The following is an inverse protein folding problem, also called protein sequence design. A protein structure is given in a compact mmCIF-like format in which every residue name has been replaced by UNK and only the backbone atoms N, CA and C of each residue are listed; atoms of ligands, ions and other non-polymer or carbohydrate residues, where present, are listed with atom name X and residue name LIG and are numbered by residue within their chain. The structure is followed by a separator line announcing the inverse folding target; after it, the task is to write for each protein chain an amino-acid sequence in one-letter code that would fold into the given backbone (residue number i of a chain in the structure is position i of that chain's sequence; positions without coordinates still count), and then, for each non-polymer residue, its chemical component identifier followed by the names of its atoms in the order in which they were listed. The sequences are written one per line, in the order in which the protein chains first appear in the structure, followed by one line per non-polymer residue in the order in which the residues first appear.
data_IF_314913360280
#
_entry.id   IF_314913360280
#
_cell.length_a   1.000
_cell.length_b   1.000
_cell.length_c   1.000
_cell.angle_alpha   90.00
_cell.angle_beta   90.00
_cell.angle_gamma   90.00
#
_symmetry.space_group_name_H-M   'P 1'
#
loop_
_entity.id
_entity.type
_entity.pdbx_description
1 polymer ?
#
# COMPACT_ATOMS: atom_id res chain seq x y z
N UNK A 1 -15.63 -0.11 1.40
CA UNK A 1 -15.34 1.21 2.25
C UNK A 1 -15.42 0.89 3.84
N UNK A 2 -14.00 1.44 4.15
CA UNK A 2 -13.59 0.55 5.02
C UNK A 2 -13.75 1.70 6.33
N UNK A 3 -13.60 1.41 7.95
CA UNK A 3 -14.05 2.71 8.59
C UNK A 3 -12.54 2.41 9.34
N UNK A 4 -12.32 3.48 9.93
CA UNK A 4 -11.52 3.55 11.38
C UNK A 4 -12.27 3.62 13.12
N UNK A 5 -12.08 2.84 13.33
CA UNK A 5 -12.74 3.10 14.79
C UNK A 5 -11.73 3.07 16.06
N UNK A 6 -12.29 3.80 17.04
CA UNK A 6 -11.43 4.45 17.85
C UNK A 6 -12.17 5.07 19.12
N UNK A 7 -11.80 3.89 19.96
CA UNK A 7 -12.22 3.31 20.96
C UNK A 7 -11.72 4.23 22.44
N UNK A 8 -12.23 4.54 23.05
CA UNK A 8 -11.70 4.81 24.36
C UNK A 8 -12.04 4.43 25.79
N UNK A 9 -11.30 3.68 26.41
CA UNK A 9 -11.43 2.13 27.34
C UNK A 9 -11.25 3.50 28.94
N UNK A 10 -10.94 4.61 28.69
CA UNK A 10 -10.54 5.64 29.91
C UNK A 10 -11.73 5.89 30.84
N UNK A 11 -11.95 6.85 31.73
CA UNK A 11 -12.92 7.04 32.44
C UNK A 11 -12.98 8.81 32.13
N UNK A 12 -12.44 9.06 31.32
CA UNK A 12 -12.31 10.25 31.30
C UNK A 12 -12.78 10.51 29.56
N UNK A 13 -12.70 12.12 29.10
CA UNK A 13 -12.57 12.14 27.65
C UNK A 13 -11.15 12.15 27.22
N UNK A 14 -11.29 11.58 25.72
CA UNK A 14 -9.92 11.64 25.39
C UNK A 14 -9.99 12.77 23.75
N UNK A 15 -8.84 13.24 24.04
CA UNK A 15 -8.60 14.14 22.52
C UNK A 15 -7.73 13.44 21.29
N UNK A 16 -8.14 13.29 20.37
CA UNK A 16 -7.49 12.64 19.86
C UNK A 16 -6.95 13.83 18.07
N UNK A 17 -6.05 13.87 17.55
CA UNK A 17 -6.00 14.50 16.57
C UNK A 17 -5.71 13.46 15.52
N UNK A 18 -6.91 14.10 14.31
CA UNK A 18 -7.19 12.75 13.21
C UNK A 18 -6.30 13.22 11.89
N UNK A 19 -5.07 13.08 11.53
CA UNK A 19 -4.79 13.60 10.49
C UNK A 19 -5.25 12.57 9.25
N UNK A 20 -4.86 13.05 7.93
CA UNK A 20 -5.55 12.00 6.86
C UNK A 20 -6.64 11.76 6.11
N UNK A 21 -7.27 11.88 7.59
CA UNK A 21 -8.40 10.86 7.91
C UNK A 21 -9.70 12.17 8.00
N UNK A 22 -11.19 11.62 8.45
CA UNK A 22 -12.25 13.14 8.53
C UNK A 22 -11.99 14.34 8.60
N UNK A 23 -11.34 15.10 7.70
CA UNK A 23 -11.35 15.91 6.98
C UNK A 23 -10.30 16.64 7.89
N UNK A 24 -9.38 15.83 8.73
CA UNK A 24 -8.17 16.26 9.62
C UNK A 24 -8.78 17.32 11.03
N UNK A 25 -10.27 16.62 11.03
CA UNK A 25 -10.86 17.27 12.21
C UNK A 25 -10.26 16.33 13.41
N UNK A 26 -9.61 17.16 14.68
CA UNK A 26 -10.02 16.82 15.84
C UNK A 26 -11.48 16.25 16.22
N UNK A 27 -11.04 14.50 17.09
CA UNK A 27 -12.18 14.07 17.57
C UNK A 27 -12.04 13.99 19.42
N UNK A 28 -13.19 14.38 19.71
CA UNK A 28 -13.14 13.58 21.33
C UNK A 28 -14.14 12.99 21.66
N UNK A 29 -13.47 11.90 22.07
CA UNK A 29 -13.34 10.39 22.53
C UNK A 29 -14.04 10.12 23.87
N UNK A 30 -15.30 9.76 24.01
CA UNK A 30 -15.94 9.97 25.79
C UNK A 30 -15.66 8.69 26.06
N UNK A 31 -15.65 8.73 27.58
CA UNK A 31 -15.58 7.40 28.70
C UNK A 31 -16.23 6.58 27.90
N UNK A 32 -15.42 5.16 27.44
CA UNK A 32 -16.26 3.62 26.63
C UNK A 32 -16.61 4.02 25.52
N UNK A 33 -16.86 4.91 25.14
CA UNK A 33 -17.39 5.04 23.80
C UNK A 33 -16.49 4.77 22.65
N UNK A 34 -16.96 4.56 21.33
CA UNK A 34 -16.00 4.28 19.94
C UNK A 34 -16.94 5.47 19.05
N UNK A 35 -15.89 6.40 18.32
CA UNK A 35 -16.17 7.03 17.39
C UNK A 35 -15.69 6.72 15.98
N UNK A 36 -16.04 6.73 14.74
CA UNK A 36 -16.11 5.73 13.59
C UNK A 36 -16.23 7.19 12.48
N UNK A 37 -15.01 6.83 11.81
CA UNK A 37 -15.18 7.67 10.73
C UNK A 37 -14.38 6.78 9.03
N UNK A 38 -14.99 7.17 8.33
CA UNK A 38 -13.97 6.87 7.00
C UNK A 38 -13.05 6.29 7.34
N UNK A 39 -12.23 5.13 6.36
CA UNK A 39 -10.86 5.38 5.96
C UNK A 39 -10.85 4.80 4.95
N UNK A 40 -11.28 5.34 3.78
CA UNK A 40 -10.86 5.11 2.15
C UNK A 40 -9.85 4.10 1.76
N UNK A 41 -10.07 2.94 1.14
CA UNK A 41 -8.76 2.28 0.46
C UNK A 41 -7.81 3.93 -0.14
N UNK A 42 -6.24 3.59 -0.03
CA UNK A 42 -5.34 4.07 -0.55
C UNK A 42 -5.35 5.76 0.31
N UNK A 43 -5.61 5.19 1.46
CA UNK A 43 -5.83 6.58 2.60
C UNK A 43 -5.03 6.22 3.04
N UNK A 44 -3.91 7.17 3.57
CA UNK A 44 -2.67 7.56 4.80
C UNK A 44 -2.89 8.35 5.78
N UNK A 45 -2.54 8.40 6.96
CA UNK A 45 -2.87 9.11 8.17
C UNK A 45 -2.33 8.61 9.52
N UNK A 46 -2.76 9.58 10.61
CA UNK A 46 -2.38 8.52 11.73
C UNK A 46 -3.72 9.30 12.39
N UNK A 47 -3.64 8.75 13.66
CA UNK A 47 -4.67 9.16 14.50
C UNK A 47 -3.82 9.40 15.82
N UNK A 48 -3.66 10.66 16.81
CA UNK A 48 -2.52 10.78 17.49
C UNK A 48 -3.36 11.41 18.96
N UNK A 49 -2.98 10.38 20.13
CA UNK A 49 -3.51 11.03 21.16
C UNK A 49 -2.99 12.23 21.85
N UNK A 50 -4.11 13.11 22.44
CA UNK A 50 -3.78 14.60 22.66
C UNK A 50 -3.36 14.65 24.47
N UNK A 51 -2.13 14.73 25.22
CA UNK A 51 -2.40 15.20 26.58
C UNK A 51 -1.59 16.38 26.66
N UNK A 52 -2.58 17.35 27.33
CA UNK A 52 -2.40 18.71 28.12
C UNK A 52 -1.73 19.51 27.04
N UNK A 53 -2.40 19.29 25.72
CA UNK A 53 -1.80 19.76 24.34
C UNK A 53 -1.12 19.90 23.72
N UNK A 54 -0.12 18.54 24.57
CA UNK A 54 0.68 18.09 23.24
C UNK A 54 0.38 16.48 22.68
N UNK A 55 1.13 16.26 21.55
CA UNK A 55 0.93 14.98 21.22
C UNK A 55 1.47 13.88 21.63
N UNK A 56 0.74 12.83 21.95
CA UNK A 56 1.37 11.79 22.37
C UNK A 56 1.46 10.29 21.63
N UNK A 57 1.03 9.49 21.57
CA UNK A 57 0.92 8.41 21.04
C UNK A 57 0.28 8.29 19.62
N UNK A 58 0.55 7.55 18.52
CA UNK A 58 0.36 7.93 17.21
C UNK A 58 0.09 6.75 17.15
N UNK A 59 -1.40 5.97 16.36
CA UNK A 59 -1.22 4.78 15.30
C UNK A 59 -1.41 5.58 14.35
N UNK A 60 -0.14 4.75 13.51
CA UNK A 60 -0.57 5.07 11.90
C UNK A 60 -0.98 4.32 10.05
N UNK A 61 -1.81 4.92 10.06
CA UNK A 61 -2.77 4.20 9.18
C UNK A 61 -2.25 4.40 7.76
N UNK A 62 -2.24 3.45 6.21
CA UNK A 62 -1.86 3.51 5.25
C UNK A 62 -3.67 2.28 5.24
N UNK A 63 -4.75 2.50 4.73
CA UNK A 63 -5.25 1.54 4.09
C UNK A 63 -5.25 1.14 2.81
N UNK A 64 -5.16 -0.41 2.48
CA UNK A 64 -4.92 -0.62 0.91
C UNK A 64 -3.50 -0.02 0.79
N UNK A 65 -2.97 -0.31 1.29
CA UNK A 65 -0.81 0.09 0.66
C UNK A 65 -0.63 -0.97 -0.11
N UNK A 66 0.62 -1.03 0.30
CA UNK A 66 1.98 -2.19 -0.73
C UNK A 66 0.94 -3.26 -0.45
N UNK A 67 0.62 -3.83 -2.03
CA UNK A 67 0.52 -5.03 -2.47
C UNK A 67 -1.61 -4.95 -1.94
N UNK A 68 -1.67 -4.35 -1.52
CA UNK A 68 -3.48 -3.81 -0.80
C UNK A 68 -3.44 -4.60 0.14
N UNK A 69 -2.31 -4.31 1.21
CA UNK A 69 -2.71 -4.65 2.64
C UNK A 69 -2.64 -3.13 3.20
N UNK A 70 -3.09 -3.44 4.81
CA UNK A 70 -3.17 -2.42 5.22
C UNK A 70 -2.11 -1.83 5.92
N UNK A 71 -1.30 -1.16 6.31
CA UNK A 71 0.04 -0.39 7.14
C UNK A 71 -0.86 -0.31 8.22
N UNK A 72 -0.92 -0.72 9.31
CA UNK A 72 -1.10 -0.50 10.79
C UNK A 72 0.37 -0.29 11.59
N UNK A 73 0.94 0.99 12.36
CA UNK A 73 1.93 0.75 13.12
C UNK A 73 1.12 1.49 14.29
N UNK A 74 1.92 1.54 15.68
CA UNK A 74 1.85 2.24 16.78
C UNK A 74 3.25 2.93 16.77
N UNK A 75 3.46 4.14 17.04
CA UNK A 75 4.07 4.90 17.59
C UNK A 75 4.25 5.94 18.97
N UNK A 76 5.79 5.75 19.68
CA UNK A 76 5.50 6.72 20.19
C UNK A 76 6.70 7.89 20.19
N UNK A 77 6.90 8.33 19.08
CA UNK A 77 8.08 9.20 18.09
C UNK A 77 7.82 10.85 18.53
N UNK A 78 6.48 11.14 18.75
CA UNK A 78 6.31 12.22 19.26
C UNK A 78 5.39 12.61 20.46
N UNK A 79 5.73 11.50 21.24
CA UNK A 79 5.49 11.80 22.73
C UNK A 79 4.31 10.81 23.34
N UNK A 80 4.70 10.57 24.69
CA UNK A 80 3.66 9.42 25.38
C UNK A 80 2.79 10.15 26.51
N UNK A 81 1.45 10.11 26.65
CA UNK A 81 0.98 9.82 27.74
C UNK A 81 0.09 8.79 28.30
N UNK A 82 -0.24 8.27 27.61
CA UNK A 82 -1.06 6.81 27.43
C UNK A 82 -1.08 6.09 26.96
N UNK A 83 -2.48 4.79 26.75
CA UNK A 83 -1.47 3.58 25.78
C UNK A 83 -2.50 3.50 24.90
N UNK A 84 -2.04 3.21 23.79
CA UNK A 84 -2.43 3.40 22.35
C UNK A 84 -2.56 1.49 21.53
N UNK A 85 -3.15 1.09 21.22
CA UNK A 85 -3.17 -0.58 20.32
C UNK A 85 -4.06 0.18 19.07
N UNK A 86 -3.67 -0.71 17.91
CA UNK A 86 -3.78 -0.56 16.98
C UNK A 86 -4.31 -2.37 16.32
N UNK A 87 -5.64 -2.85 15.89
CA UNK A 87 -5.41 -3.52 15.55
C UNK A 87 -6.29 -3.87 14.08
N UNK A 88 -6.75 -4.82 13.13
CA UNK A 88 -7.86 -4.89 12.40
C UNK A 88 -8.95 -5.60 12.88
N UNK A 89 -9.83 -5.30 12.97
CA UNK A 89 -10.66 -5.54 13.27
C UNK A 89 -11.81 -7.17 13.57
N UNK A 90 -11.54 -7.91 14.82
CA UNK A 90 -12.38 -9.56 15.01
C UNK A 90 -9.98 -10.46 14.44
N UNK A 91 -8.99 -9.42 14.32
CA UNK A 91 -7.76 -9.91 13.57
C UNK A 91 -6.75 -9.87 15.22
N UNK A 92 -6.93 -10.34 16.16
CA UNK A 92 -5.70 -9.90 17.01
C UNK A 92 -4.27 -10.32 16.84
N UNK A 93 -4.00 -10.95 15.90
CA UNK A 93 -2.50 -11.38 14.84
C UNK A 93 -1.83 -10.12 14.70
N UNK A 94 -2.89 -9.33 13.95
CA UNK A 94 -2.43 -7.56 13.45
C UNK A 94 -2.12 -7.15 14.77
N UNK A 95 -1.98 -6.57 15.78
CA UNK A 95 -2.26 -6.41 17.07
C UNK A 95 -0.99 -5.44 16.77
N UNK A 96 -0.36 -4.09 17.04
CA UNK A 96 0.65 -3.26 17.17
C UNK A 96 0.23 -2.70 18.35
N UNK A 97 1.28 -2.19 19.12
CA UNK A 97 1.26 -1.45 20.16
C UNK A 97 1.34 -1.75 21.75
N UNK A 98 2.18 -1.47 22.47
CA UNK A 98 1.98 -2.02 24.13
C UNK A 98 0.98 -1.68 24.99
N UNK A 99 -0.23 -2.49 25.02
CA UNK A 99 -1.18 -2.33 25.85
C UNK A 99 -0.90 -1.30 27.04
N UNK A 100 -0.12 -1.31 27.66
CA UNK A 100 0.82 -1.02 29.00
C UNK A 100 2.05 -0.64 29.05
N UNK A 101 2.06 0.67 27.75
CA UNK A 101 3.60 1.30 28.05
C UNK A 101 3.47 2.11 29.09
N UNK A 102 2.80 2.87 29.48
CA UNK A 102 2.74 4.04 30.61
C UNK A 102 3.12 3.30 31.93
N UNK A 103 2.46 2.31 32.10
CA UNK A 103 2.80 1.59 32.84
C UNK A 103 3.91 0.41 33.63
N UNK A 104 4.64 -0.05 32.34
CA UNK A 104 5.76 -0.06 31.98
C UNK A 104 7.03 0.94 32.13
N UNK A 105 6.56 2.10 31.64
CA UNK A 105 7.38 3.50 31.47
C UNK A 105 7.82 3.92 32.78
N UNK A 106 6.37 3.72 33.51
CA UNK A 106 6.48 4.45 35.30
C UNK A 106 7.44 3.01 35.86
N UNK A 107 7.17 1.88 35.81
CA UNK A 107 7.89 1.07 36.37
C UNK A 107 9.21 1.19 36.80
N UNK A 108 9.52 1.60 35.13
CA UNK A 108 10.91 1.68 34.60
C UNK A 108 11.70 3.08 34.91
N UNK A 109 10.65 3.97 35.19
CA UNK A 109 11.37 5.10 35.49
C UNK A 109 11.53 5.39 37.31
N UNK A 110 10.95 4.69 37.87
CA UNK A 110 10.75 4.54 39.64
C UNK A 110 12.38 3.60 39.89
N UNK A 111 12.64 2.31 39.02
CA UNK A 111 14.08 1.79 38.67
C UNK A 111 14.88 2.41 38.83
N UNK A 112 15.20 3.88 37.81
CA UNK A 112 15.54 4.55 37.36
C UNK A 112 16.90 5.39 37.99
N UNK A 113 18.45 5.15 38.12
CA UNK A 113 19.03 5.65 38.65
C UNK A 113 18.77 7.49 38.46
N UNK A 114 19.20 7.48 39.71
CA UNK A 114 19.56 9.31 40.19
C UNK A 114 19.98 10.25 38.77
N UNK A 115 21.22 8.91 38.47
CA UNK A 115 21.66 9.63 36.96
C UNK A 115 20.55 9.84 35.76
N UNK A 116 20.14 8.88 35.70
CA UNK A 116 19.08 8.61 34.58
C UNK A 116 17.97 9.51 34.64
N UNK A 117 17.03 9.82 35.97
CA UNK A 117 16.13 11.01 36.24
C UNK A 117 16.77 12.07 35.78
N UNK A 118 18.05 12.45 36.32
CA UNK A 118 18.50 13.70 35.95
C UNK A 118 18.66 14.22 34.49
N UNK A 119 19.53 13.26 33.28
CA UNK A 119 19.38 13.31 32.34
C UNK A 119 17.66 13.18 31.38
N UNK A 120 17.11 13.09 31.48
CA UNK A 120 15.49 12.61 31.46
C UNK A 120 14.89 14.12 31.84
N UNK A 121 15.50 14.54 32.89
CA UNK A 121 14.01 15.83 33.19
C UNK A 121 13.45 16.57 32.11
N UNK A 122 14.03 17.05 31.25
CA UNK A 122 13.52 17.77 30.40
C UNK A 122 12.67 17.68 29.40
N UNK A 123 12.19 16.07 29.95
CA UNK A 123 11.48 15.25 28.34
C UNK A 123 10.41 13.93 28.91
N UNK A 124 10.49 14.18 30.45
CA UNK A 124 9.81 13.29 31.40
C UNK A 124 9.02 14.04 32.54
N UNK A 125 7.84 14.35 32.63
CA UNK A 125 6.83 14.69 33.41
C UNK A 125 6.07 14.09 34.09
N UNK A 126 6.01 14.66 35.08
CA UNK A 126 5.90 13.99 36.45
C UNK A 126 4.79 14.48 36.95
N UNK A 127 3.53 13.92 37.62
CA UNK A 127 2.85 13.85 38.66
C UNK A 127 3.07 14.67 40.39
N UNK A 128 2.65 14.81 40.94
CA UNK A 128 2.73 15.37 42.52
C UNK A 128 3.54 14.17 42.68
N UNK A 129 3.08 12.74 42.35
CA UNK A 129 3.12 11.79 43.01
C UNK A 129 4.91 11.15 42.77
N UNK A 130 5.23 11.81 41.65
CA UNK A 130 6.86 11.51 41.50
C UNK A 130 6.02 10.20 40.54
N UNK A 131 4.82 9.71 39.77
CA UNK A 131 4.62 9.07 38.43
C UNK A 131 4.90 10.22 37.18
N UNK A 132 5.09 9.20 36.48
CA UNK A 132 4.92 9.94 34.97
C UNK A 132 4.10 9.88 34.47
N UNK A 133 3.31 11.04 33.73
CA UNK A 133 2.48 11.49 33.11
C UNK A 133 2.54 11.28 31.53
N UNK A 134 3.49 12.02 31.25
CA UNK A 134 3.71 12.28 29.96
C UNK A 134 5.05 12.48 29.25
N UNK A 135 5.71 12.07 28.74
CA UNK A 135 6.69 12.07 28.38
C UNK A 135 7.45 13.13 26.63
N UNK A 136 7.88 13.84 26.25
CA UNK A 136 8.19 14.49 24.98
C UNK A 136 8.44 13.63 24.12
N UNK A 137 8.51 14.68 22.93
CA UNK A 137 8.92 13.72 21.72
C UNK A 137 10.11 13.11 21.67
N UNK A 138 10.44 11.41 21.43
CA UNK A 138 11.23 11.06 21.64
C UNK A 138 12.49 11.09 20.50
N UNK A 139 12.00 11.71 19.39
CA UNK A 139 12.59 11.72 18.44
C UNK A 139 13.79 13.23 18.72
N UNK A 140 12.94 13.92 19.62
CA UNK A 140 14.38 15.43 20.16
C UNK A 140 14.99 14.61 21.06
N UNK A 141 15.32 13.84 21.64
CA UNK A 141 15.74 13.01 23.18
C UNK A 141 16.12 11.77 22.56
N UNK A 142 17.33 12.07 22.48
CA UNK A 142 18.36 10.76 22.10
C UNK A 142 18.56 9.69 23.78
N UNK A 143 18.35 10.17 24.54
CA UNK A 143 18.91 9.75 26.12
C UNK A 143 17.31 9.08 26.31
N UNK A 144 16.64 9.82 25.90
CA UNK A 144 15.07 9.11 25.84
C UNK A 144 14.47 7.99 25.00
N UNK A 145 14.94 8.12 24.04
CA UNK A 145 14.94 6.85 23.36
C UNK A 145 15.21 5.61 23.72
N UNK A 146 16.96 5.71 24.27
CA UNK A 146 17.67 4.50 25.06
C UNK A 146 16.73 4.59 26.23
N UNK A 147 16.24 4.96 26.95
CA UNK A 147 15.68 4.90 28.42
C UNK A 147 14.38 4.17 27.65
N UNK A 148 13.37 4.17 26.89
CA UNK A 148 11.80 3.73 26.42
C UNK A 148 12.74 2.33 25.49
N UNK A 149 13.80 2.47 24.74
CA UNK A 149 14.25 0.98 23.85
C UNK A 149 14.31 -0.25 25.51
N UNK A 150 14.28 0.34 26.67
CA UNK A 150 15.09 -0.09 27.61
C UNK A 150 13.90 -1.58 27.88
N UNK A 151 12.66 -0.64 27.62
CA UNK A 151 11.70 -1.87 28.57
C UNK A 151 10.16 -1.85 27.23
N UNK A 152 10.45 -1.14 26.03
CA UNK A 152 9.16 -1.01 24.89
C UNK A 152 9.85 -1.73 23.77
N UNK A 153 11.61 -1.85 23.60
CA UNK A 153 11.85 -2.41 21.74
C UNK A 153 11.27 -3.61 21.17
N UNK A 154 10.84 -3.40 19.94
CA UNK A 154 9.76 -4.71 19.44
C UNK A 154 8.17 -4.39 19.52
N UNK A 155 7.87 -3.48 20.56
CA UNK A 155 6.53 -3.88 20.94
C UNK A 155 5.78 -2.82 20.69
N UNK A 156 6.55 -1.32 20.35
CA UNK A 156 6.01 -0.28 19.65
C UNK A 156 6.94 0.66 18.67
N UNK A 157 7.10 1.51 18.02
CA UNK A 157 7.88 2.57 17.32
C UNK A 157 8.54 3.44 18.12
N UNK A 158 9.79 3.38 18.57
CA UNK A 158 10.28 4.06 19.54
C UNK A 158 10.71 5.68 18.64
N UNK A 159 12.04 5.62 17.48
CA UNK A 159 13.17 6.35 17.33
C UNK A 159 13.03 6.95 15.75
N UNK A 160 13.66 7.65 15.64
CA UNK A 160 13.22 7.60 14.19
C UNK A 160 14.24 6.43 13.49
N UNK A 161 13.40 5.96 12.69
CA UNK A 161 12.98 5.09 11.71
C UNK A 161 13.84 4.78 10.31
N UNK A 162 13.23 4.06 9.56
CA UNK A 162 14.20 3.57 8.27
C UNK A 162 13.78 5.14 7.59
N UNK A 163 14.75 6.47 7.36
CA UNK A 163 14.60 7.85 6.67
C UNK A 163 15.41 8.03 6.52
N UNK A 164 15.50 8.50 5.05
CA UNK A 164 16.50 9.42 4.41
C UNK A 164 18.05 8.35 4.27
N UNK A 165 17.82 7.35 4.22
CA UNK A 165 18.64 6.58 3.67
C UNK A 165 19.12 5.79 4.54
N UNK A 166 18.68 6.09 5.98
CA UNK A 166 19.34 4.98 7.09
C UNK A 166 18.61 4.03 6.98
N UNK A 167 19.13 2.35 7.53
CA UNK A 167 18.36 1.68 7.36
C UNK A 167 17.08 1.25 8.58
N UNK A 168 17.49 2.27 9.55
CA UNK A 168 16.69 2.47 11.16
C UNK A 168 16.76 1.11 11.90
N UNK A 169 15.98 0.97 12.82
CA UNK A 169 16.23 -0.07 13.99
C UNK A 169 15.37 -1.48 13.67
N UNK A 170 16.20 -2.77 13.51
CA UNK A 170 15.40 -3.71 12.65
C UNK A 170 13.98 -4.33 13.89
N UNK A 171 14.16 -3.93 15.31
CA UNK A 171 12.54 -3.89 16.04
C UNK A 171 11.61 -2.95 15.78
N UNK A 172 12.00 -1.69 15.24
CA UNK A 172 10.93 -0.80 14.64
C UNK A 172 10.49 -0.98 13.61
N UNK A 173 11.53 -1.15 12.73
CA UNK A 173 11.20 -2.13 11.03
C UNK A 173 9.93 -3.15 11.43
N UNK A 174 10.00 -4.06 12.31
CA UNK A 174 9.09 -5.25 12.51
C UNK A 174 7.95 -5.29 12.72
N UNK A 175 7.73 -3.39 13.41
CA UNK A 175 6.47 -2.99 13.77
C UNK A 175 6.00 -2.65 12.66
N UNK A 176 6.42 -2.20 11.57
CA UNK A 176 5.73 -2.11 10.42
C UNK A 176 5.19 -2.83 9.30
N UNK A 177 4.69 -4.12 10.03
CA UNK A 177 4.36 -5.10 8.95
C UNK A 177 3.16 -5.03 8.55
N UNK A 178 2.94 -5.03 7.11
CA UNK A 178 1.42 -5.16 6.68
C UNK A 178 0.36 -6.07 7.12
N UNK A 179 -0.89 -5.98 7.11
CA UNK A 179 -2.07 -6.96 7.19
C UNK A 179 -3.17 -6.94 6.25
N UNK A 180 -3.75 -7.97 5.62
CA UNK A 180 -4.32 -8.12 4.88
C UNK A 180 -5.65 -6.84 4.63
N UNK A 181 -5.78 -6.15 3.62
CA UNK A 181 -6.26 -4.39 3.82
C UNK A 181 -7.54 -4.61 3.25
N UNK A 182 -8.46 -5.66 4.13
CA UNK A 182 -9.82 -6.14 3.51
C UNK A 182 -10.98 -5.32 5.13
N UNK A 183 -10.42 -4.95 5.85
CA UNK A 183 -10.93 -5.05 6.99
C UNK A 183 -11.06 -3.35 7.92
N UNK A 184 -11.85 -3.49 8.58
CA UNK A 184 -11.59 -1.98 9.37
C UNK A 184 -10.26 -1.99 10.14
N UNK A 185 -10.36 -0.80 11.12
CA UNK A 185 -9.28 -0.95 11.97
C UNK A 185 -9.58 -0.24 12.99
N UNK A 186 -9.64 -1.08 14.51
CA UNK A 186 -9.45 -0.45 15.87
C UNK A 186 -8.44 -0.46 16.66
N UNK A 187 -8.95 1.21 16.79
CA UNK A 187 -7.47 1.70 17.73
C UNK A 187 -8.66 1.82 18.75
N UNK A 188 -7.36 1.41 19.67
CA UNK A 188 -7.96 1.11 21.52
C UNK A 188 -6.84 2.20 22.17
N UNK A 189 -7.63 3.78 22.99
CA UNK A 189 -6.88 3.87 23.97
C UNK A 189 -7.41 3.50 25.49
N UNK A 190 -6.47 3.90 25.94
CA UNK A 190 -6.48 3.45 27.48
C UNK A 190 -5.44 4.15 28.65
N UNK A 191 -5.82 5.02 29.72
CA UNK A 191 -5.26 4.95 30.69
C UNK A 191 -4.40 4.42 31.09
N UNK A 192 -5.28 2.96 31.50
CA UNK A 192 -4.90 1.48 32.15
C UNK A 192 -4.16 0.49 31.38
N UNK A 193 -4.98 -0.28 30.63
CA UNK A 193 -4.88 -1.17 29.69
C UNK A 193 -5.90 -1.19 28.40
N UNK A 194 -4.63 -0.92 27.37
CA UNK A 194 -5.38 -0.79 26.12
C UNK A 194 -5.69 -1.40 25.60
N UNK A 195 -5.76 -3.01 25.87
CA UNK A 195 -5.98 -4.05 25.07
C UNK A 195 -7.20 -4.04 25.08
N UNK A 196 -8.12 -4.59 23.82
CA UNK A 196 -8.90 -4.51 22.92
C UNK A 196 -10.01 -5.38 23.93
N UNK A 197 -10.84 -5.26 24.11
CA UNK A 197 -11.88 -5.98 25.27
C UNK A 197 -12.44 -6.94 24.25
N UNK A 198 -12.56 -8.31 24.65
CA UNK A 198 -13.39 -9.16 23.89
C UNK A 198 -14.43 -8.80 23.52
N UNK A 199 -15.39 -9.21 22.05
CA UNK A 199 -15.55 -8.27 20.91
C UNK A 199 -17.19 -8.01 21.60
N UNK A 200 -16.99 -6.64 22.18
CA UNK A 200 -18.38 -6.24 22.28
C UNK A 200 -18.87 -5.91 21.09
N UNK A 201 -19.37 -6.80 20.43
CA UNK A 201 -20.37 -6.13 19.28
C UNK A 201 -20.38 -5.26 18.73
N UNK A 202 -19.55 -5.01 17.84
CA UNK A 202 -18.98 -4.03 16.87
C UNK A 202 -19.47 -4.77 15.48
N UNK A 203 -21.16 -3.98 15.29
CA UNK A 203 -21.73 -4.46 14.16
C UNK A 203 -20.68 -4.55 12.85
N UNK A 204 -20.29 -5.65 12.00
CA UNK A 204 -20.25 -5.88 11.11
C UNK A 204 -20.88 -5.42 10.07
N UNK A 205 -20.86 -3.61 9.73
CA UNK A 205 -21.65 -3.34 8.70
C UNK A 205 -20.81 -4.22 7.39
N UNK A 206 -21.26 -5.10 6.69
CA UNK A 206 -21.11 -5.59 5.58
C UNK A 206 -20.42 -4.66 4.51
N UNK A 207 -18.68 -4.76 4.60
CA UNK A 207 -18.31 -4.11 2.78
C UNK A 207 -18.84 -4.40 1.97
N UNK A 208 -19.12 -3.43 1.23
CA UNK A 208 -19.57 -3.90 -0.01
C UNK A 208 -19.00 -4.25 -0.94
N UNK A 209 -18.36 -5.85 -1.33
CA UNK A 209 -17.73 -6.23 -2.47
C UNK A 209 -17.81 -5.48 -3.28
N UNK A 210 -16.87 -4.59 -4.36
CA UNK A 210 -17.29 -4.25 -5.41
C UNK A 210 -17.05 -5.63 -6.04
N UNK A 211 -17.86 -6.05 -6.51
CA UNK A 211 -18.03 -7.01 -7.68
C UNK A 211 -16.59 -6.67 -8.80
N UNK A 212 -15.78 -7.47 -9.20
CA UNK A 212 -14.99 -7.58 -10.40
C UNK A 212 -15.84 -7.79 -11.91
N UNK A 213 -15.72 -7.38 -12.54
CA UNK A 213 -16.87 -7.50 -13.42
C UNK A 213 -16.33 -8.89 -14.53
N UNK A 214 -16.45 -9.89 -14.81
CA UNK A 214 -16.16 -10.97 -15.32
C UNK A 214 -16.80 -10.74 -16.10
N UNK A 215 -16.29 -11.16 -17.60
CA UNK A 215 -16.36 -11.62 -18.67
C UNK A 215 -15.50 -12.80 -19.76
N UNK A 216 -16.12 -13.46 -20.78
CA UNK A 216 -15.59 -14.05 -21.60
C UNK A 216 -15.29 -13.26 -22.89
N UNK A 217 -15.65 -12.04 -22.70
CA UNK A 217 -15.98 -11.24 -24.41
C UNK A 217 -16.91 -10.75 -24.71
N UNK A 218 -16.90 -9.49 -25.04
CA UNK A 218 -18.50 -8.67 -25.26
C UNK A 218 -18.60 -8.71 -26.74
N UNK A 219 -19.71 -8.19 -27.37
CA UNK A 219 -19.92 -7.66 -28.48
C UNK A 219 -19.15 -5.99 -28.90
N UNK A 220 -19.08 -6.25 -29.62
CA UNK A 220 -18.34 -4.80 -30.10
C UNK A 220 -19.27 -4.11 -30.84
N UNK A 221 -19.98 -3.09 -30.04
CA UNK A 221 -21.16 -2.23 -29.81
C UNK A 221 -20.93 -0.95 -30.87
N UNK A 222 -19.57 -0.79 -31.08
CA UNK A 222 -19.21 0.49 -31.09
C UNK A 222 -18.49 1.03 -29.81
N UNK A 223 -17.39 2.01 -29.53
CA UNK A 223 -17.38 2.30 -28.39
C UNK A 223 -15.79 2.07 -27.47
N UNK A 224 -15.42 2.62 -26.79
CA UNK A 224 -14.05 2.38 -25.85
C UNK A 224 -13.56 0.61 -26.05
N UNK A 225 -12.55 0.41 -26.38
CA UNK A 225 -12.12 -0.95 -25.39
C UNK A 225 -10.89 -1.14 -26.11
N UNK A 226 -10.72 -2.70 -25.55
CA UNK A 226 -9.25 -3.51 -26.36
C UNK A 226 -9.85 -4.47 -26.65
N UNK A 227 -9.51 -5.01 -28.29
CA UNK A 227 -9.74 -6.51 -28.55
C UNK A 227 -7.98 -6.97 -28.31
N UNK A 228 -8.75 -8.58 -27.21
CA UNK A 228 -7.87 -8.95 -26.28
C UNK A 228 -7.38 -10.33 -27.02
N UNK A 229 -6.73 -10.69 -27.63
CA UNK A 229 -5.84 -11.72 -27.90
C UNK A 229 -4.99 -12.66 -27.21
N UNK A 230 -5.38 -14.15 -26.68
CA UNK A 230 -4.56 -15.04 -25.89
C UNK A 230 -3.79 -15.56 -27.13
N UNK A 231 -2.25 -15.76 -27.38
CA UNK A 231 -1.53 -16.44 -28.19
C UNK A 231 -1.14 -17.53 -27.47
N UNK A 232 -1.19 -17.71 -26.57
CA UNK A 232 -0.48 -18.65 -25.77
C UNK A 232 -1.90 -19.93 -25.89
N UNK A 233 -0.98 -21.11 -25.53
CA UNK A 233 -1.31 -22.65 -25.55
C UNK A 233 -2.21 -22.68 -24.22
N UNK A 234 -2.33 -21.98 -23.24
CA UNK A 234 -2.77 -21.81 -22.01
C UNK A 234 -3.83 -20.94 -21.65
N UNK A 235 -5.54 -20.88 -21.29
CA UNK A 235 -6.86 -20.12 -20.75
C UNK A 235 -5.96 -19.39 -19.91
N UNK A 236 -5.90 -18.30 -20.02
CA UNK A 236 -5.55 -17.41 -19.51
C UNK A 236 -7.13 -15.84 -18.73
N UNK A 237 -6.61 -16.11 -17.18
CA UNK A 237 -7.53 -14.83 -17.16
C UNK A 237 -6.78 -13.21 -17.13
N UNK A 238 -7.44 -12.04 -17.84
CA UNK A 238 -6.68 -10.84 -17.51
C UNK A 238 -7.24 -9.79 -17.20
N UNK A 239 -6.39 -9.28 -16.25
CA UNK A 239 -7.05 -8.45 -15.21
C UNK A 239 -6.80 -6.84 -15.44
N UNK A 240 -7.83 -6.25 -15.72
CA UNK A 240 -7.87 -4.74 -15.85
C UNK A 240 -7.69 -3.72 -15.28
N UNK A 241 -7.01 -3.10 -14.49
CA UNK A 241 -6.29 -2.39 -13.08
C UNK A 241 -6.56 -0.55 -14.05
N UNK A 242 -7.49 0.25 -13.25
CA UNK A 242 -7.74 1.76 -13.80
C UNK A 242 -6.33 2.47 -12.62
N UNK A 243 -6.12 3.05 -13.51
CA UNK A 243 -4.74 4.32 -12.76
C UNK A 243 -5.32 4.78 -11.28
N UNK A 244 -4.61 4.53 -10.48
CA UNK A 244 -5.05 4.96 -8.67
C UNK A 244 -4.98 6.44 -9.07
N UNK A 245 -3.51 7.12 -9.89
CA UNK A 245 -3.77 8.57 -9.61
C UNK A 245 -3.14 9.27 -11.41
N UNK A 246 -3.40 9.99 -12.06
CA UNK A 246 -2.78 10.04 -12.89
C UNK A 246 -1.69 12.05 -13.01
N UNK A 247 -0.60 11.44 -13.12
CA UNK A 247 -0.28 12.59 -13.05
C UNK A 247 1.03 13.03 -13.80
N UNK A 248 1.31 14.26 -14.40
CA UNK A 248 2.37 14.94 -15.61
C UNK A 248 3.72 14.21 -15.69
N UNK A 249 3.37 12.83 -16.09
CA UNK A 249 4.55 11.33 -16.82
C UNK A 249 4.65 10.73 -15.89
N UNK A 250 3.71 10.58 -14.87
CA UNK A 250 3.89 9.19 -13.81
C UNK A 250 2.16 8.76 -13.59
N UNK A 251 2.01 8.09 -13.56
CA UNK A 251 0.99 7.02 -12.68
C UNK A 251 0.75 5.77 -12.39
N UNK A 252 0.53 5.83 -10.52
CA UNK A 252 0.53 4.53 -9.92
C UNK A 252 -0.70 3.68 -10.10
N UNK A 253 -0.44 2.08 -10.33
CA UNK A 253 -1.26 1.30 -10.67
C UNK A 253 -2.22 1.11 -9.05
N UNK A 254 -3.45 0.16 -9.24
CA UNK A 254 -3.99 -0.22 -8.98
C UNK A 254 -3.97 -1.29 -9.14
N UNK A 255 -2.71 -1.75 -8.20
CA UNK A 255 -2.51 -3.44 -8.49
C UNK A 255 -3.19 -4.36 -7.65
N UNK A 256 -4.38 -4.01 -6.44
CA UNK A 256 -4.72 -5.03 -5.70
C UNK A 256 -6.44 -5.38 -6.24
N UNK A 257 -6.84 -4.08 -7.32
CA UNK A 257 -8.67 -3.73 -7.38
C UNK A 257 -8.67 -3.65 -8.75
N UNK A 258 -8.67 -4.94 -9.41
CA UNK A 258 -9.13 -5.20 -10.91
C UNK A 258 -10.26 -4.71 -11.46
N UNK A 259 -10.46 -3.58 -12.10
CA UNK A 259 -11.84 -3.09 -12.08
C UNK A 259 -12.64 -4.53 -13.04
N UNK A 260 -12.19 -4.74 -13.97
CA UNK A 260 -12.49 -5.91 -15.01
C UNK A 260 -11.59 -7.10 -14.94
N UNK A 261 -12.32 -8.13 -15.30
CA UNK A 261 -11.94 -9.28 -15.33
C UNK A 261 -12.20 -10.14 -17.23
N UNK A 262 -11.32 -10.70 -17.74
CA UNK A 262 -11.42 -11.10 -18.86
C UNK A 262 -10.55 -12.96 -19.40
N UNK A 263 -11.29 -14.02 -19.20
CA UNK A 263 -10.81 -15.49 -19.40
C UNK A 263 -10.95 -15.24 -20.70
N UNK A 264 -10.26 -15.70 -21.76
CA UNK A 264 -9.58 -15.74 -22.89
C UNK A 264 -8.97 -17.21 -23.01
N UNK A 265 -9.73 -18.10 -24.02
CA UNK A 265 -9.14 -19.33 -24.07
C UNK A 265 -8.29 -19.31 -25.28
N UNK A 266 -7.05 -20.52 -25.29
CA UNK A 266 -6.37 -20.54 -26.48
C UNK A 266 -5.85 -19.76 -27.61
N UNK A 267 -5.29 -18.94 -28.85
CA UNK A 267 -5.50 -18.84 -29.98
C UNK A 267 -6.83 -18.03 -30.09
N UNK A 268 -7.79 -17.48 -29.28
CA UNK A 268 -8.83 -17.01 -29.23
C UNK A 268 -8.66 -15.16 -29.12
N UNK A 269 -9.63 -14.32 -29.23
CA UNK A 269 -9.27 -13.21 -29.29
C UNK A 269 -10.50 -12.34 -28.44
N UNK A 270 -10.88 -11.84 -27.34
CA UNK A 270 -12.29 -11.22 -27.16
C UNK A 270 -12.64 -9.41 -27.01
N UNK A 271 -13.02 -9.18 -27.40
CA UNK A 271 -13.77 -7.93 -27.17
C UNK A 271 -13.67 -7.36 -25.70
N UNK A 272 -13.32 -6.63 -25.04
CA UNK A 272 -13.21 -5.80 -23.50
C UNK A 272 -14.03 -4.29 -23.70
N UNK A 273 -14.96 -3.84 -23.77
CA UNK A 273 -15.21 -2.63 -23.49
C UNK A 273 -15.02 -2.10 -21.97
N UNK A 274 -14.24 -0.93 -22.16
CA UNK A 274 -13.89 0.08 -20.87
C UNK A 274 -14.16 1.71 -20.98
N UNK A 275 -14.56 2.15 -20.10
CA UNK A 275 -15.08 3.45 -20.16
C UNK A 275 -13.84 3.93 -20.94
N UNK A 276 -14.14 5.66 -21.86
CA UNK A 276 -13.39 6.35 -22.56
C UNK A 276 -12.19 7.10 -21.58
N UNK A 277 -13.10 7.14 -19.93
CA UNK A 277 -11.93 7.66 -19.05
C UNK A 277 -11.00 6.74 -18.76
N UNK A 278 -11.06 5.82 -19.18
CA UNK A 278 -10.14 4.59 -18.68
C UNK A 278 -8.56 4.86 -18.78
N UNK A 279 -7.79 4.97 -17.60
CA UNK A 279 -6.24 5.12 -17.91
C UNK A 279 -5.89 3.88 -17.06
N UNK A 280 -5.27 2.80 -17.59
CA UNK A 280 -4.73 1.97 -17.08
C UNK A 280 -3.92 1.03 -17.84
N UNK A 281 -3.78 -0.62 -17.27
CA UNK A 281 -3.19 -1.59 -17.91
C UNK A 281 -3.76 -2.65 -17.36
N UNK A 282 -3.68 -3.69 -18.41
CA UNK A 282 -4.15 -5.08 -18.44
C UNK A 282 -2.78 -5.69 -17.98
N UNK A 283 -3.15 -7.16 -17.19
CA UNK A 283 -1.93 -7.89 -17.04
C UNK A 283 -2.74 -9.71 -17.09
N UNK A 284 -1.74 -10.53 -16.95
CA UNK A 284 -2.20 -12.33 -17.02
C UNK A 284 -2.08 -11.93 -15.26
N UNK A 285 -3.09 -12.69 -14.67
CA UNK A 285 -3.76 -13.48 -13.06
C UNK A 285 -3.45 -11.53 -12.55
N UNK A 286 -3.73 -11.77 -11.39
CA UNK A 286 -3.27 -11.03 -10.38
C UNK A 286 -2.24 -10.98 -9.68
N UNK A 287 -0.60 -11.69 -9.85
CA UNK A 287 0.08 -11.60 -9.32
C UNK A 287 1.30 -11.34 -10.01
N UNK A 288 2.34 -10.38 -9.10
CA UNK A 288 3.41 -9.58 -9.80
C UNK A 288 4.54 -10.60 -9.62
N UNK A 289 5.63 -10.33 -10.27
CA UNK A 289 6.05 -9.44 -11.02
C UNK A 289 4.94 -10.36 -12.27
N UNK A 290 4.66 -9.01 -13.22
CA UNK A 290 3.78 -9.49 -14.80
C UNK A 290 4.33 -8.28 -16.07
N UNK A 291 4.38 -9.03 -17.07
CA UNK A 291 3.87 -7.76 -18.29
C UNK A 291 2.97 -6.91 -18.42
N UNK A 292 2.60 -5.60 -18.51
CA UNK A 292 2.22 -4.65 -18.85
C UNK A 292 2.01 -4.28 -19.79
N UNK A 293 0.46 -4.39 -20.62
CA UNK A 293 0.38 -3.36 -21.09
C UNK A 293 -0.65 -2.10 -21.20
N UNK A 294 0.28 -0.87 -20.67
CA UNK A 294 -0.69 0.18 -20.29
C UNK A 294 -1.21 1.33 -21.45
N UNK A 295 -2.35 1.63 -21.34
CA UNK A 295 -3.27 2.29 -22.16
C UNK A 295 -4.05 3.95 -21.68
N UNK A 296 -4.65 4.49 -22.41
CA UNK A 296 -5.31 5.77 -21.73
C UNK A 296 -6.33 5.41 -23.38
N UNK A 297 -7.81 5.12 -22.98
CA UNK A 297 -8.63 5.37 -24.44
C UNK A 297 -8.60 6.65 -24.97
N UNK A 298 -8.91 7.60 -24.04
CA UNK A 298 -9.06 9.01 -24.79
C UNK A 298 -8.21 9.95 -23.96
N UNK A 299 -7.23 10.40 -24.73
CA UNK A 299 -6.40 11.18 -24.70
C UNK A 299 -7.02 12.48 -24.57
N UNK A 300 -6.54 13.83 -23.87
CA UNK A 300 -6.83 14.96 -23.58
C UNK A 300 -7.19 15.63 -24.88
N UNK A 301 -5.14 15.21 -25.48
CA UNK A 301 -5.08 16.45 -26.47
C UNK A 301 -5.55 16.43 -27.90
N UNK A 302 -5.97 14.55 -28.35
CA UNK A 302 -6.29 14.17 -30.08
C UNK A 302 -7.46 13.32 -29.28
N UNK A 303 -8.40 12.69 -28.23
CA UNK A 303 -8.68 12.34 -28.05
C UNK A 303 -8.87 10.48 -28.46
N UNK A 304 -7.56 10.05 -29.45
CA UNK A 304 -7.28 8.90 -29.50
C UNK A 304 -7.36 8.20 -27.84
N UNK A 305 -6.99 6.66 -28.35
CA UNK A 305 -6.29 5.98 -27.88
C UNK A 305 -4.89 5.62 -27.65
N UNK A 306 -4.02 5.98 -26.27
CA UNK A 306 -2.86 5.61 -26.60
C UNK A 306 -2.46 4.31 -25.69
N UNK A 307 -1.17 3.65 -25.95
CA UNK A 307 -1.01 2.11 -25.09
C UNK A 307 0.24 1.87 -26.02
N UNK A 308 0.93 1.14 -25.20
CA UNK A 308 2.46 0.94 -24.61
C UNK A 308 2.56 -0.49 -24.28
N UNK A 309 3.50 -0.82 -23.87
CA UNK A 309 4.15 -2.05 -22.78
C UNK A 309 4.98 -1.75 -21.67
N UNK A 310 5.14 -2.33 -21.02
CA UNK A 310 6.13 -1.84 -19.55
C UNK A 310 6.42 -3.33 -19.33
N UNK A 311 7.56 -3.20 -18.73
CA UNK A 311 8.28 -4.54 -18.02
C UNK A 311 8.73 -4.06 -16.88
N UNK A 312 8.15 -2.60 -16.66
CA UNK A 312 9.20 -1.99 -15.03
C UNK A 312 8.66 -2.66 -13.56
N UNK A 313 7.87 -3.84 -13.69
CA UNK A 313 6.90 -4.48 -13.06
C UNK A 313 7.28 -6.03 -13.10
N UNK A 314 8.13 -6.15 -14.18
CA UNK A 314 8.53 -7.47 -14.04
C UNK A 314 7.89 -7.90 -15.93
N UNK A 315 8.33 -9.23 -15.92
CA UNK A 315 7.82 -9.61 -17.33
C UNK A 315 7.25 -11.43 -17.03
N UNK A 316 5.99 -11.93 -17.40
CA UNK A 316 5.85 -12.92 -17.74
C UNK A 316 5.16 -13.28 -18.73
N UNK A 317 5.82 -12.51 -19.76
CA UNK A 317 5.70 -13.27 -21.16
C UNK A 317 5.66 -11.99 -22.28
N UNK A 318 5.88 -12.12 -23.26
CA UNK A 318 5.93 -11.33 -24.55
C UNK A 318 4.41 -10.83 -24.55
N UNK A 319 3.73 -9.17 -24.68
CA UNK A 319 2.91 -8.57 -25.55
C UNK A 319 3.50 -7.79 -26.72
N UNK A 320 2.17 -7.24 -27.42
CA UNK A 320 1.80 -6.21 -27.88
C UNK A 320 1.12 -5.06 -28.37
N UNK A 321 0.97 -3.96 -28.28
CA UNK A 321 -0.32 -3.32 -28.66
C UNK A 321 -0.30 -2.48 -29.84
N UNK A 322 -1.45 -2.52 -30.94
CA UNK A 322 -1.58 -2.22 -32.30
C UNK A 322 -3.37 -1.04 -32.39
N UNK A 323 -2.70 -0.55 -33.18
CA UNK A 323 -3.99 0.26 -33.48
C UNK A 323 -4.86 -0.68 -33.98
N UNK A 324 -6.34 0.15 -33.99
CA UNK A 324 -7.43 -0.61 -35.03
C UNK A 324 -7.97 0.20 -35.97
N UNK A 325 -7.56 1.21 -35.86
CA UNK A 325 -8.11 2.85 -36.43
C UNK A 325 -7.70 2.72 -38.30
N UNK A 326 -7.13 1.74 -38.43
CA UNK A 326 -6.21 1.64 -40.16
C UNK A 326 -5.05 2.88 -40.23
N UNK A 327 -4.62 3.00 -39.10
CA UNK A 327 -3.06 3.50 -38.80
C UNK A 327 -1.97 2.78 -38.99
N UNK A 328 -2.15 1.52 -39.04
CA UNK A 328 -1.23 0.28 -38.84
C UNK A 328 0.23 0.27 -37.98
N UNK A 329 0.22 1.28 -37.03
CA UNK A 329 1.38 1.23 -35.84
C UNK A 329 0.84 0.04 -34.83
N UNK A 330 1.91 -0.30 -34.34
CA UNK A 330 1.77 -1.61 -33.66
C UNK A 330 3.36 -1.26 -32.94
N UNK A 331 3.48 -1.65 -31.60
CA UNK A 331 4.63 -1.54 -30.69
C UNK A 331 4.62 -2.81 -29.84
N UNK A 332 5.57 -3.16 -29.00
CA UNK A 332 6.07 -4.46 -28.14
C UNK A 332 7.11 -5.72 -28.55
N UNK A 333 6.27 -6.57 -27.92
CA UNK A 333 7.85 -7.68 -28.54
C UNK A 333 7.55 -9.11 -28.65
N UNK A 334 7.60 -10.09 -29.28
CA UNK A 334 7.05 -11.69 -28.91
C UNK A 334 7.86 -12.67 -28.71
N UNK A 335 9.28 -12.35 -28.42
CA UNK A 335 10.59 -13.39 -28.21
C UNK A 335 10.12 -13.64 -26.45
N UNK A 336 10.07 -14.88 -26.45
CA UNK A 336 10.36 -15.66 -24.77
C UNK A 336 11.55 -15.35 -24.18
N UNK A 337 11.41 -14.01 -23.61
CA UNK A 337 12.56 -13.59 -22.83
C UNK A 337 12.78 -14.29 -21.48
N UNK A 338 12.10 -14.92 -21.01
CA UNK A 338 12.21 -15.41 -19.83
C UNK A 338 13.00 -17.16 -19.61
N UNK A 339 13.34 -17.41 -20.89
CA UNK A 339 13.21 -19.12 -21.18
C UNK A 339 15.17 -19.26 -20.61
N UNK A 340 15.67 -18.19 -21.20
CA UNK A 340 17.39 -17.62 -21.31
C UNK A 340 17.66 -16.76 -20.12
N UNK A 341 16.91 -16.40 -19.51
CA UNK A 341 17.20 -15.06 -18.63
C UNK A 341 18.47 -15.86 -17.47
N UNK A 342 19.28 -14.26 -17.39
CA UNK A 342 20.11 -15.26 -16.21
C UNK A 342 19.68 -15.44 -14.91
N UNK A 343 19.97 -16.09 -13.78
CA UNK A 343 19.79 -16.28 -12.71
C UNK A 343 19.60 -14.75 -11.41
N UNK A 344 19.89 -13.85 -12.40
CA UNK A 344 19.45 -12.73 -11.33
C UNK A 344 18.75 -11.58 -11.54
N UNK A 345 17.99 -11.76 -12.85
CA UNK A 345 17.41 -11.15 -13.92
C UNK A 345 15.96 -12.04 -13.18
N UNK A 346 15.65 -13.02 -12.47
CA UNK A 346 14.91 -14.13 -12.76
C UNK A 346 13.96 -14.00 -11.05
N UNK A 347 12.63 -14.46 -11.20
CA UNK A 347 12.29 -14.88 -10.06
C UNK A 347 11.07 -16.09 -9.87
N UNK A 348 11.02 -16.33 -8.97
CA UNK A 348 9.75 -17.30 -8.87
C UNK A 348 8.30 -16.62 -7.84
N UNK A 349 7.62 -16.63 -8.77
CA UNK A 349 6.22 -16.16 -8.23
C UNK A 349 5.40 -17.43 -7.05
N UNK A 350 4.52 -16.92 -6.37
CA UNK A 350 3.63 -18.08 -5.66
C UNK A 350 3.28 -18.90 -5.66
N UNK A 351 2.61 -19.07 -7.44
CA UNK A 351 2.32 -20.33 -7.75
C UNK A 351 3.59 -20.74 -8.59
N UNK A 352 4.87 -20.73 -8.33
CA UNK A 352 5.82 -21.65 -8.62
C UNK A 352 6.12 -21.34 -10.26
N UNK A 353 5.85 -20.77 -10.65
CA UNK A 353 5.94 -20.11 -12.28
C UNK A 353 7.64 -19.00 -12.26
N UNK A 354 8.66 -18.94 -13.28
CA UNK A 354 9.61 -18.29 -12.84
C UNK A 354 9.55 -17.06 -14.01
N UNK A 355 9.82 -15.62 -13.69
CA UNK A 355 9.10 -15.01 -14.24
C UNK A 355 10.69 -13.90 -14.52
N UNK A 356 10.78 -12.62 -15.00
CA UNK A 356 11.84 -11.80 -15.00
C UNK A 356 11.24 -11.00 -13.92
N UNK A 357 12.18 -10.91 -12.79
CA UNK A 357 12.03 -9.86 -11.80
C UNK A 357 11.99 -8.54 -12.09
N UNK A 358 11.08 -7.85 -11.34
CA UNK A 358 10.81 -5.87 -11.88
C UNK A 358 11.85 -5.45 -11.97
N UNK A 359 12.32 -4.41 -12.64
CA UNK A 359 13.52 -3.67 -13.18
C UNK A 359 13.68 -2.69 -12.27
N UNK A 360 12.41 -1.39 -11.76
CA UNK A 360 12.46 -0.47 -10.96
C UNK A 360 12.56 -0.74 -9.10
N UNK A 361 11.71 -2.32 -8.86
CA UNK A 361 11.69 -2.65 -7.76
C UNK A 361 10.40 -2.23 -7.21
N UNK A 362 9.55 -3.24 -6.34
CA UNK A 362 7.93 -3.26 -6.10
C UNK A 362 8.81 -2.59 -4.59
N UNK A 363 8.17 -0.93 -4.36
CA UNK A 363 8.33 -0.47 -3.07
C UNK A 363 9.23 -1.05 -2.70
N UNK A 364 9.96 -1.27 -2.29
CA UNK A 364 10.98 -2.04 -0.95
C UNK A 364 11.96 -3.28 -1.47
N UNK A 365 12.20 -3.40 -2.67
CA UNK A 365 13.49 -3.60 -3.51
C UNK A 365 13.38 -2.90 -4.58
N UNK A 366 14.85 -3.04 -4.25
CA UNK A 366 16.10 -1.89 -4.97
C UNK A 366 15.54 -2.64 -6.63
N UNK A 367 16.32 -1.13 -7.40
CA UNK A 367 16.69 -1.83 -9.03
C UNK A 367 17.45 -3.12 -9.21
N UNK A 368 16.62 -3.58 -10.14
CA UNK A 368 17.14 -4.48 -10.35
C UNK A 368 18.37 -4.37 -11.84
N UNK A 369 19.22 -4.69 -11.83
CA UNK A 369 20.37 -4.18 -12.61
C UNK A 369 20.69 -5.52 -14.03
N UNK A 370 20.37 -6.23 -13.10
CA UNK A 370 20.65 -7.93 -14.32
C UNK A 370 19.30 -7.79 -14.83
N UNK A 371 18.22 -7.55 -14.49
CA UNK A 371 16.90 -7.78 -15.35
C UNK A 371 17.17 -6.36 -16.11
N UNK A 372 17.26 -5.39 -15.99
CA UNK A 372 17.34 -4.31 -16.77
C UNK A 372 18.55 -4.21 -18.28
N UNK A 373 19.23 -4.95 -17.53
CA UNK A 373 20.34 -5.53 -18.48
C UNK A 373 20.08 -6.10 -19.93
N UNK A 374 19.31 -7.26 -18.77
CA UNK A 374 18.30 -8.52 -19.94
C UNK A 374 17.31 -7.94 -20.76
N UNK A 375 16.60 -7.29 -20.00
CA UNK A 375 15.29 -6.79 -20.93
C UNK A 375 16.38 -5.87 -21.84
N UNK A 376 16.48 -4.99 -21.97
CA UNK A 376 17.55 -3.89 -22.63
C UNK A 376 18.21 -4.61 -24.04
N UNK A 377 18.50 -5.67 -24.10
CA UNK A 377 19.44 -6.49 -24.66
C UNK A 377 18.49 -7.49 -25.37
N UNK A 378 17.38 -7.76 -24.87
CA UNK A 378 16.51 -8.95 -25.53
C UNK A 378 15.15 -7.88 -26.25
N UNK A 379 14.79 -6.90 -25.43
CA UNK A 379 13.65 -6.17 -26.01
C UNK A 379 13.95 -5.00 -26.85
N UNK A 380 14.85 -4.14 -25.76
CA UNK A 380 15.30 -2.94 -26.71
C UNK A 380 14.48 -1.76 -25.86
N UNK A 381 14.97 -0.62 -25.32
CA UNK A 381 14.33 0.31 -24.81
C UNK A 381 13.30 1.38 -25.68
N UNK A 382 12.83 1.21 -27.34
CA UNK A 382 12.10 1.42 -28.02
C UNK A 382 11.05 0.61 -28.09
N UNK A 383 10.94 -0.91 -27.54
CA UNK A 383 9.55 -1.65 -27.31
C UNK A 383 8.95 -1.69 -26.16
N UNK A 384 9.48 -1.48 -25.12
CA UNK A 384 8.64 -1.51 -24.14
C UNK A 384 9.50 -0.93 -22.84
N UNK A 385 8.95 -0.49 -21.55
CA UNK A 385 9.27 0.71 -20.85
C UNK A 385 10.08 -0.73 -20.24
N UNK A 386 11.42 -0.70 -19.57
CA UNK A 386 12.31 -1.15 -18.77
C UNK A 386 12.34 0.02 -17.73
N UNK A 387 12.79 1.09 -18.09
CA UNK A 387 12.76 2.15 -16.85
C UNK A 387 12.77 3.37 -17.19
N UNK A 388 12.18 4.41 -16.29
CA UNK A 388 11.83 5.51 -16.54
C UNK A 388 10.85 6.25 -16.87
N UNK A 389 10.14 5.48 -17.95
CA UNK A 389 8.67 6.21 -18.28
C UNK A 389 8.85 6.60 -19.57
N UNK A 390 9.98 6.76 -19.80
CA UNK A 390 10.52 7.82 -20.95
C UNK A 390 10.95 7.08 -21.79
N UNK A 391 10.98 7.20 -23.41
CA UNK A 391 11.75 7.01 -24.98
C UNK A 391 10.72 5.87 -25.52
N UNK A 392 10.03 4.88 -24.72
CA UNK A 392 8.92 4.18 -26.03
C UNK A 392 7.88 5.28 -26.72
N UNK A 393 7.86 5.00 -28.16
CA UNK A 393 6.91 5.24 -28.77
C UNK A 393 5.47 4.68 -28.48
N UNK A 394 4.67 5.21 -27.90
CA UNK A 394 2.77 4.89 -27.65
C UNK A 394 2.31 4.51 -28.95
N UNK A 395 1.37 3.88 -29.15
CA UNK A 395 0.84 3.33 -30.09
C UNK A 395 -0.96 4.49 -30.14
N UNK A 396 -1.09 5.50 -31.20
CA UNK A 396 -2.31 5.97 -30.97
C UNK A 396 -3.48 5.02 -31.78
N UNK A 397 -4.51 5.47 -31.78
CA UNK A 397 -5.76 4.91 -32.46
C UNK A 397 -7.17 5.64 -31.85
N UNK A 398 -7.44 6.27 -32.81
CA UNK A 398 -8.58 7.49 -33.09
C UNK A 398 -10.01 7.08 -32.53
N UNK A 399 -9.95 5.69 -33.37
CA UNK A 399 -11.30 5.10 -32.83
C UNK A 399 -11.73 4.44 -31.26
N UNK A 400 -10.79 5.02 -30.66
CA UNK A 400 -10.37 4.43 -29.44
C UNK A 400 -10.33 3.01 -28.48
N UNK A 401 -10.18 2.32 -29.63
CA UNK A 401 -9.95 0.47 -29.93
C UNK A 401 -8.46 0.65 -30.08
N UNK A 402 -7.69 -0.79 -28.72
CA UNK A 402 -6.65 -0.98 -29.70
C UNK A 402 -6.53 -2.59 -29.52
N UNK A 403 -5.62 -3.21 -29.95
CA UNK A 403 -5.61 -4.72 -30.12
C UNK A 403 -4.41 -5.14 -29.21
N UNK A 404 -4.03 -5.76 -28.42
CA UNK A 404 -3.34 -6.31 -27.57
C UNK A 404 -3.29 -7.81 -27.14
N UNK A 405 -2.10 -8.26 -27.67
CA UNK A 405 -1.92 -9.77 -27.97
C UNK A 405 -0.78 -10.29 -26.70
N UNK A 406 -1.27 -10.96 -26.14
CA UNK A 406 -0.03 -11.92 -25.20
C UNK A 406 0.09 -13.24 -25.52
N UNK A 407 1.65 -13.61 -25.31
CA UNK A 407 1.72 -14.89 -25.95
C UNK A 407 2.16 -15.67 -25.13
#
# INVERSE_FOLDING_TARGET
MHYINVHNQSDHDQIFEVHGFNNNHTINVRPGATTVFPAPDRTSGAVIAVHDGFEGEQAEITKDGFMGNDFIDVSNIVGAGGNITVQQVGEPATRKGDPVFMQQLNASWHRASAGTKASLKDCVHLNEKGDVVRISAIKDYPQLERFVRGFADGKTYIGVGAWGGSPGVGSDNAQSSAAQGDKDILITYSDADAAPAHPAHMAHRPTQKRLIEHTTGEHNHGGPGIILTNKSNKSCTYYFYDNFWNGNGTAGCNFTHPLKATTVRPHTTAFVSLPATFKGRVQRNTTLPATWVEFQLSASNDRAAHGDVSLEQGCDGAATVSSTDGSDCSNGFHEDIVRDAPHGAVVRKPDGEVVLASTVGNWMAGRNEVAIEWERKMVGAGRAYIEGGTGVPDVASHNQVLAVDFY
#
